data_IF_606176713135
#
_entry.id   IF_606176713135
#
_cell.length_a   1.000
_cell.length_b   1.000
_cell.length_c   1.000
_cell.angle_alpha   90.00
_cell.angle_beta   90.00
_cell.angle_gamma   90.00
#
_symmetry.space_group_name_H-M   'P 1'
#
loop_
_entity.id
_entity.type
_entity.pdbx_description
1 polymer ?
#
# COMPACT_ATOMS: atom_id res chain seq x y z
N UNK A 1 -25.18 8.20 -19.58
CA UNK A 1 -25.11 8.57 -18.93
C UNK A 1 -24.66 7.96 -17.56
N UNK A 2 -23.19 8.21 -17.83
CA UNK A 2 -22.20 7.41 -16.51
C UNK A 2 -22.36 7.50 -15.36
N UNK A 3 -22.65 6.45 -14.69
CA UNK A 3 -22.58 6.37 -13.28
C UNK A 3 -22.15 6.88 -12.48
N UNK A 4 -22.81 7.07 -10.81
CA UNK A 4 -22.10 8.19 -10.04
C UNK A 4 -20.81 6.95 -9.66
N UNK A 5 -20.41 6.11 -9.90
CA UNK A 5 -19.71 4.70 -9.95
C UNK A 5 -18.68 4.98 -10.49
N UNK A 6 -19.36 4.81 -11.98
CA UNK A 6 -17.87 5.40 -13.45
C UNK A 6 -17.58 6.67 -13.03
N UNK A 7 -17.70 7.83 -12.58
CA UNK A 7 -17.05 8.67 -12.14
C UNK A 7 -16.24 9.05 -11.15
N UNK A 8 -16.34 7.87 -9.84
CA UNK A 8 -15.68 7.30 -8.97
C UNK A 8 -14.35 6.58 -9.03
N UNK A 9 -14.24 6.16 -9.99
CA UNK A 9 -13.81 4.94 -10.56
C UNK A 9 -12.86 5.98 -11.39
N UNK A 10 -13.03 6.91 -12.23
CA UNK A 10 -12.08 7.52 -12.90
C UNK A 10 -11.38 8.67 -12.10
N UNK A 11 -12.45 9.28 -10.74
CA UNK A 11 -11.96 10.03 -10.28
C UNK A 11 -10.57 9.70 -9.10
N UNK A 12 -11.13 8.52 -9.11
CA UNK A 12 -9.73 7.87 -7.92
C UNK A 12 -8.63 6.97 -8.88
N UNK A 13 -8.96 7.16 -9.99
CA UNK A 13 -7.81 6.69 -11.18
C UNK A 13 -6.44 8.00 -11.15
N UNK A 14 -7.01 8.90 -11.17
CA UNK A 14 -6.33 10.57 -11.51
C UNK A 14 -5.83 10.82 -9.71
N UNK A 15 -6.43 10.36 -8.45
CA UNK A 15 -5.57 10.45 -8.00
C UNK A 15 -5.21 9.21 -7.02
N UNK A 16 -4.81 8.22 -8.00
CA UNK A 16 -3.71 7.06 -7.91
C UNK A 16 -2.14 7.60 -8.32
N UNK A 17 -1.63 8.06 -7.07
CA UNK A 17 -0.27 8.72 -7.60
C UNK A 17 0.54 7.97 -8.07
N UNK A 18 0.95 8.77 -8.98
CA UNK A 18 2.42 7.58 -9.86
C UNK A 18 3.47 7.26 -9.35
N UNK A 19 3.83 7.43 -7.86
CA UNK A 19 4.42 6.72 -6.87
C UNK A 19 4.09 5.30 -6.73
N UNK A 20 3.29 4.63 -7.79
CA UNK A 20 2.56 3.20 -7.53
C UNK A 20 3.48 2.59 -9.01
N UNK A 21 4.10 2.83 -9.23
CA UNK A 21 4.92 1.67 -9.81
C UNK A 21 5.25 0.66 -8.97
N UNK A 22 4.97 -0.72 -9.42
CA UNK A 22 4.62 -1.51 -8.51
C UNK A 22 6.25 -1.87 -7.79
N UNK A 23 7.05 -1.88 -8.75
CA UNK A 23 8.27 -1.96 -7.86
C UNK A 23 8.64 -1.04 -6.89
N UNK A 24 8.01 -0.04 -7.35
CA UNK A 24 8.01 1.27 -5.35
C UNK A 24 7.21 1.13 -4.22
N UNK A 25 5.97 0.52 -4.38
CA UNK A 25 5.17 -0.87 -3.53
C UNK A 25 5.88 -1.77 -3.28
N UNK A 26 6.29 -2.48 -4.00
CA UNK A 26 6.94 -3.91 -3.13
C UNK A 26 8.68 -3.50 -3.02
N UNK A 27 8.92 -2.67 -3.44
CA UNK A 27 10.44 -1.69 -2.53
C UNK A 27 10.21 -1.23 -1.32
N UNK A 28 9.22 -0.37 -1.02
CA UNK A 28 8.28 0.04 0.06
C UNK A 28 8.30 -1.30 1.49
N UNK A 29 7.20 -2.12 0.70
CA UNK A 29 7.02 -3.01 1.49
C UNK A 29 8.17 -3.72 2.27
N UNK A 30 8.96 -4.04 1.50
CA UNK A 30 10.24 -5.13 1.99
C UNK A 30 10.96 -4.26 2.95
N UNK A 31 10.98 -2.83 2.65
CA UNK A 31 12.25 -2.13 3.78
C UNK A 31 11.36 -2.06 4.90
N UNK A 32 9.36 -2.31 4.94
CA UNK A 32 8.85 -1.83 6.23
C UNK A 32 8.77 -3.19 6.63
N UNK A 33 9.31 -4.46 6.09
CA UNK A 33 9.09 -5.58 6.76
C UNK A 33 10.38 -6.04 7.29
N UNK A 34 11.58 -5.01 6.61
CA UNK A 34 13.10 -5.37 7.30
C UNK A 34 12.89 -3.98 8.82
N UNK A 35 12.26 -3.39 8.67
CA UNK A 35 12.72 -2.12 9.61
C UNK A 35 11.89 -3.06 11.07
N UNK A 36 10.40 -3.81 10.43
CA UNK A 36 9.52 -4.46 11.46
C UNK A 36 10.71 -5.66 12.19
N UNK A 37 11.22 -6.62 11.28
CA UNK A 37 12.00 -7.15 11.81
C UNK A 37 13.52 -6.94 13.05
N UNK A 38 14.18 -5.98 11.92
CA UNK A 38 14.61 -5.14 13.38
C UNK A 38 14.44 -4.77 14.72
N UNK A 39 13.28 -4.86 14.74
CA UNK A 39 12.48 -3.99 16.21
C UNK A 39 12.26 -5.29 17.61
N UNK A 40 13.02 -5.27 18.60
CA UNK A 40 12.53 -6.67 19.58
C UNK A 40 11.48 -6.90 19.23
N UNK A 41 10.03 -6.04 19.08
CA UNK A 41 8.51 -6.76 18.92
C UNK A 41 8.47 -6.74 17.68
N UNK A 42 9.16 -6.61 16.29
CA UNK A 42 8.58 -5.97 15.37
C UNK A 42 8.01 -7.22 14.32
N UNK A 43 8.68 -8.72 14.77
CA UNK A 43 7.90 -9.59 14.56
C UNK A 43 6.10 -9.76 15.09
N UNK A 44 5.92 -9.25 16.24
CA UNK A 44 4.46 -9.27 16.73
C UNK A 44 3.77 -7.87 15.79
N UNK A 45 4.55 -7.42 16.08
CA UNK A 45 3.86 -5.66 14.53
C UNK A 45 3.89 -6.44 13.35
N UNK A 46 4.45 -7.30 12.76
CA UNK A 46 3.99 -7.70 11.16
C UNK A 46 2.93 -8.72 11.43
N UNK A 47 2.95 -9.81 12.14
CA UNK A 47 1.79 -10.26 12.80
C UNK A 47 0.65 -9.96 12.86
N UNK A 48 0.17 -8.38 13.50
CA UNK A 48 -0.65 -8.08 13.61
C UNK A 48 -1.25 -6.85 12.30
N UNK A 49 -0.24 -7.41 11.07
CA UNK A 49 -0.58 -6.16 9.98
C UNK A 49 -0.96 -6.92 8.77
N UNK A 50 -0.39 -8.62 9.20
CA UNK A 50 -0.95 -9.42 7.87
C UNK A 50 -2.05 -9.97 8.13
N UNK A 51 -2.94 -9.35 9.25
CA UNK A 51 -4.33 -9.97 9.72
C UNK A 51 -5.48 -8.91 8.89
#
# INVERSE_FOLDING_TARGET
MASLADKAILLGADNRSSMLEKDTYDSWKSRMELYMLNRPHGRMILESVEQ
#
